data_IF_831390726882
#
_entry.id   IF_831390726882
#
_cell.length_a   1.000
_cell.length_b   1.000
_cell.length_c   1.000
_cell.angle_alpha   90.00
_cell.angle_beta   90.00
_cell.angle_gamma   90.00
#
_symmetry.space_group_name_H-M   'P 1'
#
loop_
_entity.id
_entity.type
_entity.pdbx_description
1 polymer ?
#
# COMPACT_ATOMS: atom_id res chain seq x y z
N UNK A 1 6.80 0.55 9.25
CA UNK A 1 6.19 1.96 8.67
C UNK A 1 5.46 2.42 9.61
N UNK A 2 6.12 3.56 10.30
CA UNK A 2 6.14 4.81 10.36
C UNK A 2 6.13 5.46 8.98
N UNK A 3 6.27 6.27 8.26
CA UNK A 3 6.72 7.64 7.86
C UNK A 3 6.94 8.93 8.62
N UNK A 4 8.76 8.53 8.71
CA UNK A 4 9.05 10.06 9.28
C UNK A 4 9.43 10.86 8.66
N UNK A 5 9.23 12.17 8.68
CA UNK A 5 9.85 13.21 7.89
C UNK A 5 11.16 13.36 8.21
N UNK A 6 11.93 13.31 7.67
CA UNK A 6 13.54 13.51 7.16
C UNK A 6 14.29 14.55 7.80
N UNK A 7 13.38 15.63 7.79
CA UNK A 7 13.75 17.01 8.32
C UNK A 7 13.73 17.08 9.87
N UNK A 8 12.23 16.20 10.52
CA UNK A 8 11.28 16.88 11.60
C UNK A 8 11.19 15.25 12.20
N UNK A 9 11.20 14.40 12.01
CA UNK A 9 10.86 12.84 12.26
C UNK A 9 9.30 12.71 12.60
N UNK A 10 8.89 14.16 12.25
CA UNK A 10 7.27 14.31 12.26
C UNK A 10 6.39 13.53 11.27
N UNK A 11 5.34 12.67 11.88
CA UNK A 11 4.57 11.62 11.17
C UNK A 11 3.23 11.49 10.44
N UNK A 12 2.91 12.96 10.80
CA UNK A 12 1.98 13.36 10.46
C UNK A 12 1.82 14.30 8.88
N UNK A 13 1.35 13.55 7.43
CA UNK A 13 1.06 14.81 6.39
C UNK A 13 0.03 14.99 6.24
N UNK A 14 0.01 16.18 5.89
CA UNK A 14 -1.16 16.76 4.96
C UNK A 14 -1.35 16.87 3.58
N UNK A 15 -1.54 16.29 2.71
CA UNK A 15 -1.52 16.57 1.20
C UNK A 15 -1.97 18.02 0.87
N UNK A 16 -1.43 18.60 0.33
CA UNK A 16 -1.52 19.91 -0.66
C UNK A 16 -0.25 19.75 -2.15
N UNK A 17 -1.65 19.97 -3.43
CA UNK A 17 -1.90 19.73 -4.29
C UNK A 17 -0.73 18.02 -4.74
N UNK A 18 0.19 18.33 -4.74
CA UNK A 18 1.09 17.50 -5.58
C UNK A 18 2.08 17.08 -4.85
N UNK A 19 2.82 17.35 -3.31
CA UNK A 19 3.57 16.87 -2.29
C UNK A 19 2.84 16.34 -0.88
N UNK A 20 3.13 15.38 -0.22
CA UNK A 20 3.38 15.38 1.25
C UNK A 20 3.84 16.46 1.73
N UNK A 21 3.33 17.15 2.59
CA UNK A 21 3.38 18.05 3.23
C UNK A 21 3.46 17.52 5.00
N UNK A 22 4.58 17.47 5.60
CA UNK A 22 4.42 17.44 6.65
C UNK A 22 3.97 18.43 7.99
N UNK A 23 2.79 17.81 8.04
CA UNK A 23 2.19 19.10 9.03
C UNK A 23 2.97 19.62 10.12
N UNK A 24 4.15 18.65 10.45
CA UNK A 24 4.90 19.28 11.62
C UNK A 24 5.95 20.53 11.53
N UNK A 25 6.04 20.67 10.17
CA UNK A 25 7.42 21.13 9.30
C UNK A 25 7.35 21.86 7.91
N UNK A 26 6.53 21.40 7.27
CA UNK A 26 6.19 21.95 6.15
C UNK A 26 6.84 21.31 5.06
N UNK A 27 7.77 20.35 5.10
CA UNK A 27 8.47 19.78 4.06
C UNK A 27 7.73 19.03 3.31
N UNK A 28 7.67 19.75 1.94
CA UNK A 28 7.69 18.36 1.15
C UNK A 28 8.09 17.28 -0.14
N UNK A 29 7.54 16.16 0.04
CA UNK A 29 7.45 15.38 -0.54
C UNK A 29 6.77 14.70 -1.68
N UNK A 30 7.67 13.71 -2.79
CA UNK A 30 6.90 13.34 -3.84
C UNK A 30 6.22 11.81 -3.12
N UNK A 31 5.48 11.54 -3.47
CA UNK A 31 5.10 10.15 -3.90
C UNK A 31 5.92 9.16 -3.60
N UNK A 32 7.04 9.03 -4.30
CA UNK A 32 8.17 8.75 -4.25
C UNK A 32 8.98 8.50 -3.24
N UNK A 33 9.38 9.74 -2.95
CA UNK A 33 10.21 10.20 -1.62
C UNK A 33 9.44 9.67 -0.67
N UNK A 34 7.72 9.93 -0.30
CA UNK A 34 7.25 8.99 0.67
C UNK A 34 7.40 7.49 0.60
N UNK A 35 7.65 6.63 -0.19
CA UNK A 35 8.02 5.43 -0.38
C UNK A 35 9.30 5.18 0.33
N UNK A 36 10.33 6.21 -0.55
CA UNK A 36 11.81 6.40 0.41
C UNK A 36 11.88 6.65 2.08
N UNK A 37 10.68 7.15 2.56
CA UNK A 37 10.74 7.51 3.95
C UNK A 37 10.00 6.48 4.65
N UNK A 38 10.24 5.09 4.13
CA UNK A 38 9.48 3.92 4.70
C UNK A 38 10.36 3.47 5.15
N UNK A 39 11.06 3.68 6.56
CA UNK A 39 12.61 3.05 7.10
C UNK A 39 12.62 1.35 6.90
N UNK A 40 11.60 0.79 6.71
CA UNK A 40 11.77 -0.69 6.08
C UNK A 40 11.80 -1.09 5.25
N UNK A 41 11.40 0.04 3.90
CA UNK A 41 11.76 -0.45 2.56
C UNK A 41 13.11 -0.90 2.00
N UNK A 42 13.68 0.38 2.62
CA UNK A 42 14.60 0.94 2.28
C UNK A 42 16.73 0.21 2.55
N UNK A 43 16.54 -0.61 3.44
CA UNK A 43 17.79 -1.24 3.71
C UNK A 43 18.27 -2.05 2.89
N UNK A 44 17.81 -2.75 2.22
CA UNK A 44 18.10 -3.19 0.84
C UNK A 44 17.80 -3.26 -0.63
N UNK A 45 17.98 -2.12 -0.94
CA UNK A 45 17.57 -1.68 -2.35
C UNK A 45 18.59 -0.21 -2.50
N UNK A 46 20.20 -0.83 -1.82
CA UNK A 46 21.60 -0.02 -2.39
C UNK A 46 21.60 -0.45 -3.96
N UNK A 47 21.04 -1.43 -4.30
CA UNK A 47 21.38 -2.63 -5.91
C UNK A 47 20.73 -1.94 -6.48
N UNK A 48 19.45 -0.94 -6.96
CA UNK A 48 18.68 -0.28 -7.88
C UNK A 48 19.39 1.16 -8.08
N UNK A 49 20.42 1.90 -7.35
CA UNK A 49 21.04 2.95 -7.40
C UNK A 49 21.41 3.71 -8.84
N UNK A 50 21.68 2.62 -9.77
CA UNK A 50 22.70 2.65 -11.10
C UNK A 50 21.42 3.48 -12.11
N UNK A 51 20.21 3.57 -11.98
CA UNK A 51 19.25 4.07 -13.01
C UNK A 51 18.46 5.60 -12.12
N UNK A 52 18.98 5.89 -11.19
CA UNK A 52 18.30 7.31 -10.25
C UNK A 52 18.50 8.91 -10.81
N UNK A 53 18.81 8.84 -12.03
CA UNK A 53 19.39 10.38 -12.24
C UNK A 53 18.03 10.85 -13.27
N UNK A 54 16.94 10.12 -13.25
CA UNK A 54 15.79 10.04 -14.59
C UNK A 54 14.06 10.33 -14.00
N UNK A 55 14.44 9.44 -12.68
CA UNK A 55 13.49 8.96 -11.47
C UNK A 55 12.48 10.35 -10.84
N UNK A 56 13.32 10.81 -9.71
CA UNK A 56 12.98 12.03 -9.45
C UNK A 56 12.21 12.79 -9.79
N UNK A 57 12.86 13.54 -11.35
CA UNK A 57 12.56 14.46 -12.13
C UNK A 57 11.22 14.16 -13.09
N UNK A 58 11.02 12.96 -13.28
CA UNK A 58 9.94 12.20 -14.27
C UNK A 58 8.30 12.35 -13.31
N UNK A 59 8.86 11.54 -12.34
CA UNK A 59 7.95 11.19 -11.32
C UNK A 59 7.20 12.93 -10.65
N UNK A 60 7.79 13.79 -10.65
CA UNK A 60 7.65 15.05 -10.35
C UNK A 60 6.11 15.56 -11.25
N UNK A 61 5.44 15.09 -12.12
CA UNK A 61 4.71 14.86 -13.29
C UNK A 61 3.07 14.15 -13.20
N UNK A 62 4.08 13.35 -11.96
CA UNK A 62 2.63 12.15 -11.43
C UNK A 62 1.02 12.69 -11.00
N UNK A 63 0.92 13.70 -11.23
CA UNK A 63 -0.58 14.25 -10.91
C UNK A 63 -1.59 14.14 -11.92
N UNK A 64 -2.82 14.26 -11.67
CA UNK A 64 -4.02 13.61 -12.11
C UNK A 64 -3.77 15.50 -12.10
N UNK A 65 -3.38 15.86 -13.75
CA UNK A 65 -3.04 17.27 -14.24
C UNK A 65 -4.75 18.09 -14.74
N UNK A 66 -5.60 16.91 -14.52
CA UNK A 66 -7.06 17.14 -14.92
C UNK A 66 -7.98 16.59 -13.73
N UNK A 67 -9.28 17.18 -14.19
CA UNK A 67 -10.57 16.88 -13.27
C UNK A 67 -10.61 15.40 -13.47
N UNK A 68 -11.41 14.79 -12.30
CA UNK A 68 -12.18 13.65 -12.41
C UNK A 68 -12.74 13.52 -13.83
N UNK A 69 -13.98 14.47 -13.71
CA UNK A 69 -14.64 14.33 -15.44
C UNK A 69 -13.56 14.11 -16.79
N UNK A 70 -12.59 14.40 -16.47
CA UNK A 70 -11.55 14.38 -17.59
C UNK A 70 -10.86 13.18 -17.74
N UNK A 71 -10.95 12.30 -16.54
CA UNK A 71 -10.21 10.57 -16.59
C UNK A 71 -11.70 10.09 -17.00
N UNK A 72 -13.17 10.35 -16.83
CA UNK A 72 -14.06 9.49 -16.41
C UNK A 72 -14.67 9.86 -18.18
N UNK A 73 -14.57 10.93 -18.77
CA UNK A 73 -14.42 10.81 -20.07
C UNK A 73 -13.39 10.30 -21.11
N UNK A 74 -12.42 10.24 -20.79
CA UNK A 74 -11.41 9.37 -21.37
C UNK A 74 -11.84 7.60 -20.83
N UNK A 75 -12.31 7.10 -20.22
CA UNK A 75 -12.62 5.86 -19.82
C UNK A 75 -13.99 5.88 -20.60
N UNK A 76 -14.79 6.68 -20.88
CA UNK A 76 -16.20 6.41 -22.21
C UNK A 76 -15.52 6.05 -23.42
N UNK A 77 -14.48 6.88 -23.54
CA UNK A 77 -14.00 6.76 -25.02
C UNK A 77 -13.24 5.20 -25.22
N UNK A 78 -11.91 5.26 -24.49
CA UNK A 78 -11.42 3.91 -24.36
C UNK A 78 -11.18 3.28 -22.54
N UNK A 79 -12.35 2.44 -22.66
CA UNK A 79 -12.34 1.57 -21.32
C UNK A 79 -11.17 0.76 -20.79
N UNK A 80 -9.99 0.60 -21.58
CA UNK A 80 -8.88 -0.11 -21.10
C UNK A 80 -8.17 1.02 -21.03
N UNK A 81 -7.79 2.55 -21.25
CA UNK A 81 -7.03 3.70 -20.64
C UNK A 81 -6.56 3.44 -18.93
N UNK A 82 -5.38 2.61 -19.07
CA UNK A 82 -4.92 2.68 -17.65
C UNK A 82 -4.56 3.73 -16.75
N UNK A 83 -4.19 4.64 -17.40
CA UNK A 83 -3.57 6.12 -17.18
C UNK A 83 -4.76 6.73 -16.32
N UNK A 84 -6.13 6.33 -17.12
CA UNK A 84 -7.29 7.35 -16.73
C UNK A 84 -7.90 6.39 -15.50
N UNK A 85 -7.82 5.19 -15.29
CA UNK A 85 -8.17 4.47 -14.51
C UNK A 85 -7.42 4.44 -13.21
N UNK A 86 -6.11 4.38 -13.43
CA UNK A 86 -5.41 4.85 -12.56
C UNK A 86 -5.30 6.01 -11.43
N UNK A 87 -5.58 7.48 -12.72
CA UNK A 87 -6.01 8.42 -11.80
C UNK A 87 -7.10 8.76 -11.38
N UNK A 88 -7.89 8.16 -12.03
CA UNK A 88 -9.60 7.80 -10.86
C UNK A 88 -9.73 7.21 -9.91
N UNK A 89 -8.67 6.34 -9.60
CA UNK A 89 -8.08 5.62 -8.23
C UNK A 89 -7.35 6.83 -7.25
N UNK A 90 -6.65 7.13 -7.58
CA UNK A 90 -6.00 8.18 -6.91
C UNK A 90 -6.80 9.24 -6.02
N UNK A 91 -8.19 9.65 -7.28
CA UNK A 91 -9.18 11.11 -7.60
C UNK A 91 -9.92 11.03 -6.08
N UNK A 92 -10.27 9.43 -6.21
CA UNK A 92 -11.27 9.37 -5.69
C UNK A 92 -10.78 8.58 -3.99
N UNK A 93 -9.59 8.31 -3.67
CA UNK A 93 -9.13 7.85 -2.48
C UNK A 93 -8.86 8.97 -1.79
N UNK A 94 -8.56 10.08 -2.06
CA UNK A 94 -8.40 10.95 -1.48
C UNK A 94 -9.61 11.77 -1.04
N UNK A 95 -10.43 11.51 -1.49
CA UNK A 95 -12.24 11.89 -1.40
C UNK A 95 -12.83 10.96 -0.61
N UNK A 96 -12.15 9.63 -0.21
CA UNK A 96 -13.51 7.96 0.35
C UNK A 96 -13.54 8.58 1.92
N UNK A 97 -14.67 8.50 2.03
CA UNK A 97 -14.75 8.59 3.79
C UNK A 97 -14.09 7.23 4.41
N UNK A 98 -14.27 7.68 5.41
CA UNK A 98 -13.70 6.07 6.48
C UNK A 98 -14.59 4.51 6.08
N UNK A 99 -15.89 5.15 6.37
CA UNK A 99 -17.10 4.05 5.84
C UNK A 99 -16.71 3.00 4.39
N UNK A 100 -15.75 3.90 3.41
CA UNK A 100 -16.34 3.64 1.63
C UNK A 100 -14.65 2.94 1.82
N UNK A 101 -13.70 3.08 2.17
CA UNK A 101 -12.21 2.38 2.49
C UNK A 101 -12.39 1.12 1.63
N UNK A 102 -12.55 0.20 2.62
CA UNK A 102 -12.78 -1.03 2.53
C UNK A 102 -13.42 -1.43 1.25
N UNK A 103 -14.56 -0.67 1.04
CA UNK A 103 -14.98 -1.12 -0.68
C UNK A 103 -14.30 -0.51 -1.63
N UNK A 104 -13.09 0.33 -1.48
CA UNK A 104 -12.48 1.05 -2.03
C UNK A 104 -10.75 0.24 -2.60
N UNK A 105 -11.15 -0.44 -1.18
CA UNK A 105 -9.15 -1.27 -1.46
C UNK A 105 -9.81 -2.62 -2.16
N UNK A 106 -11.15 -2.99 -2.23
CA UNK A 106 -11.35 -4.00 -2.76
C UNK A 106 -11.87 -3.80 -4.12
N UNK A 107 -12.33 -2.45 -4.73
CA UNK A 107 -12.04 -1.87 -6.37
C UNK A 107 -10.66 -2.02 -6.60
N UNK A 108 -9.83 -1.37 -6.03
CA UNK A 108 -8.72 -1.67 -6.37
C UNK A 108 -7.66 -2.92 -6.85
N UNK A 109 -8.23 -3.94 -5.70
CA UNK A 109 -7.58 -5.45 -6.10
C UNK A 109 -8.67 -5.85 -7.09
N UNK A 110 -9.45 -5.20 -7.44
CA UNK A 110 -10.59 -5.98 -8.46
C UNK A 110 -10.17 -5.62 -9.81
N UNK A 111 -9.35 -4.25 -10.00
CA UNK A 111 -9.13 -3.43 -11.04
C UNK A 111 -7.77 -3.62 -11.58
N UNK A 112 -6.67 -3.97 -10.46
CA UNK A 112 -5.63 -4.34 -10.62
C UNK A 112 -4.91 -5.20 -11.49
N UNK A 113 -5.50 -6.76 -11.85
CA UNK A 113 -5.20 -7.52 -13.09
C UNK A 113 -6.23 -6.69 -13.99
N UNK A 114 -7.06 -6.04 -14.47
CA UNK A 114 -7.41 -5.17 -15.47
C UNK A 114 -6.55 -4.13 -16.09
N UNK A 115 -5.79 -3.14 -14.94
CA UNK A 115 -4.76 -1.94 -15.37
C UNK A 115 -3.62 -2.79 -16.01
N UNK A 116 -3.07 -3.74 -15.15
CA UNK A 116 -1.75 -4.54 -15.62
C UNK A 116 -1.92 -5.31 -16.95
N UNK A 117 -3.38 -5.83 -17.19
CA UNK A 117 -3.10 -6.08 -18.56
C UNK A 117 -3.48 -5.10 -19.74
N UNK A 118 -3.87 -3.92 -19.67
CA UNK A 118 -4.18 -2.87 -20.15
C UNK A 118 -2.53 -2.49 -20.69
N UNK A 119 -1.73 -3.00 -19.81
CA UNK A 119 -0.40 -1.93 -19.82
C UNK A 119 0.36 -2.60 -20.54
N UNK A 120 0.42 -3.96 -20.40
CA UNK A 120 0.63 -5.44 -21.27
C UNK A 120 0.41 -5.36 -22.50
N UNK A 121 -0.97 -4.71 -22.87
CA UNK A 121 -1.32 -4.76 -24.03
C UNK A 121 -1.38 -3.69 -25.26
N UNK A 122 -1.00 -2.66 -24.35
CA UNK A 122 -0.32 -1.45 -24.71
C UNK A 122 1.00 -1.60 -25.64
N UNK A 123 1.59 -2.93 -25.58
CA UNK A 123 2.68 -3.06 -26.15
C UNK A 123 3.90 -2.12 -25.88
N UNK A 124 3.98 -1.43 -24.58
CA UNK A 124 5.34 -0.29 -24.18
C UNK A 124 6.29 -1.02 -25.00
N UNK A 125 7.39 -0.04 -24.83
CA UNK A 125 9.23 -0.79 -25.14
C UNK A 125 9.20 -1.07 -23.43
N UNK A 126 10.10 -1.59 -23.09
CA UNK A 126 10.39 -1.97 -22.14
C UNK A 126 10.59 -0.85 -20.89
N UNK A 127 11.23 0.35 -20.75
CA UNK A 127 11.57 1.03 -20.07
C UNK A 127 9.89 1.99 -19.93
N UNK A 128 9.10 1.87 -20.53
CA UNK A 128 7.79 2.98 -20.50
C UNK A 128 6.71 1.93 -19.90
N UNK A 129 7.00 0.30 -20.43
CA UNK A 129 5.94 -1.00 -19.37
C UNK A 129 6.71 -1.11 -17.71
N UNK A 130 7.91 -0.51 -17.88
CA UNK A 130 8.04 -0.37 -16.11
C UNK A 130 7.98 1.07 -15.37
N UNK A 131 7.70 1.92 -16.46
CA UNK A 131 7.25 2.98 -15.82
C UNK A 131 5.61 3.23 -15.26
N UNK A 132 4.67 2.60 -16.18
CA UNK A 132 3.58 2.47 -16.15
C UNK A 132 3.03 1.46 -15.08
N UNK A 133 3.99 0.34 -14.72
CA UNK A 133 3.85 -0.91 -13.69
C UNK A 133 4.40 0.29 -12.05
N UNK A 134 5.11 1.26 -12.45
CA UNK A 134 5.94 1.64 -10.84
C UNK A 134 4.69 2.43 -10.69
N UNK A 135 3.99 3.37 -11.55
CA UNK A 135 3.58 4.42 -11.48
C UNK A 135 1.55 3.37 -10.59
N UNK A 136 1.59 2.28 -10.88
CA UNK A 136 0.50 1.32 -10.22
C UNK A 136 1.26 1.45 -9.10
N UNK A 137 1.76 0.50 -8.59
CA UNK A 137 2.78 0.53 -7.77
C UNK A 137 2.69 1.57 -6.25
N UNK A 138 3.18 2.83 -7.18
CA UNK A 138 3.06 4.23 -6.18
C UNK A 138 1.84 4.47 -5.80
N UNK A 139 0.20 4.43 -6.48
CA UNK A 139 -0.68 4.84 -6.27
C UNK A 139 -1.48 4.04 -5.65
N UNK A 140 -0.62 2.74 -5.28
CA UNK A 140 -1.31 1.67 -4.21
C UNK A 140 -0.88 1.69 -2.75
N UNK A 141 0.38 1.96 -3.14
CA UNK A 141 1.34 2.31 -1.56
C UNK A 141 0.74 3.50 -0.50
N UNK A 142 0.77 4.50 -1.70
CA UNK A 142 0.33 5.80 -1.75
C UNK A 142 -1.34 5.77 -1.40
N UNK A 143 -2.45 5.25 -1.63
CA UNK A 143 -3.43 4.99 -0.97
C UNK A 143 -4.05 4.28 0.02
N UNK A 144 -3.04 2.91 0.21
CA UNK A 144 -2.76 2.05 1.08
C UNK A 144 -2.65 3.08 2.71
N UNK A 145 -1.40 3.44 2.60
CA UNK A 145 -0.74 4.66 3.20
C UNK A 145 -2.10 5.33 3.89
N UNK A 146 -2.48 6.47 3.19
CA UNK A 146 -3.92 7.02 3.31
C UNK A 146 -5.28 6.59 4.22
N UNK A 147 -5.25 5.37 3.88
CA UNK A 147 -6.23 4.51 4.03
C UNK A 147 -5.77 3.75 5.59
N UNK A 148 -4.70 3.51 5.72
CA UNK A 148 -3.95 3.00 6.99
C UNK A 148 -4.20 4.10 8.07
N UNK A 149 -3.68 5.18 7.88
CA UNK A 149 -3.62 6.59 8.37
C UNK A 149 -5.24 7.29 8.61
N UNK A 150 -6.15 7.22 7.84
CA UNK A 150 -7.43 7.54 8.29
C UNK A 150 -8.21 7.11 9.28
N UNK A 151 -7.80 8.03 10.28
CA UNK A 151 -8.43 8.10 11.77
C UNK A 151 -9.43 9.27 11.76
N UNK A 152 -10.18 9.35 12.32
CA UNK A 152 -10.85 10.25 12.73
C UNK A 152 -10.43 10.59 14.30
N UNK A 153 -9.45 11.35 14.51
CA UNK A 153 -8.34 11.50 15.68
C UNK A 153 -9.48 12.35 17.22
N UNK A 154 -10.33 12.32 16.38
CA UNK A 154 -11.46 12.81 17.57
C UNK A 154 -12.31 11.34 17.95
N UNK A 155 -12.19 10.48 17.32
CA UNK A 155 -13.04 8.98 17.63
C UNK A 155 -12.40 8.37 18.64
N UNK A 156 -11.12 8.74 18.31
CA UNK A 156 -10.31 7.57 19.39
C UNK A 156 -10.17 8.35 20.93
N UNK A 157 -10.09 9.39 21.47
CA UNK A 157 -10.27 10.29 22.33
C UNK A 157 -11.15 10.58 22.91
N UNK A 158 -13.20 10.49 22.01
CA UNK A 158 -14.30 10.52 22.95
C UNK A 158 -14.98 9.23 22.87
N UNK A 159 -14.60 8.15 23.07
CA UNK A 159 -15.14 6.67 22.60
C UNK A 159 -15.42 6.04 24.31
N UNK A 160 -16.48 5.72 24.38
CA UNK A 160 -16.67 4.72 25.36
C UNK A 160 -16.26 2.98 24.76
N UNK A 161 -16.05 2.32 25.85
CA UNK A 161 -15.17 1.08 24.93
C UNK A 161 -16.21 0.25 24.09
N UNK A 162 -16.98 0.31 23.81
CA UNK A 162 -18.15 -0.63 22.43
C UNK A 162 -17.39 0.49 21.38
N UNK A 163 -17.45 1.57 21.25
CA UNK A 163 -17.00 2.55 19.96
C UNK A 163 -15.49 2.11 20.04
N UNK A 164 -15.16 2.30 20.58
CA UNK A 164 -13.37 2.03 20.84
C UNK A 164 -12.96 0.73 20.18
N UNK A 165 -13.81 -0.85 20.46
CA UNK A 165 -13.74 -2.25 20.19
C UNK A 165 -14.36 -2.02 18.25
N UNK A 166 -15.74 -1.25 18.47
CA UNK A 166 -16.02 -0.85 16.77
C UNK A 166 -14.81 -0.54 15.79
N UNK A 167 -14.26 0.75 16.24
CA UNK A 167 -13.13 1.67 15.61
C UNK A 167 -12.07 0.34 15.33
N UNK A 168 -11.72 -0.33 16.41
CA UNK A 168 -10.29 -1.17 16.24
C UNK A 168 -10.87 -2.64 15.39
N UNK A 169 -12.09 -2.90 15.22
CA UNK A 169 -12.56 -3.77 14.17
C UNK A 169 -12.56 -3.49 13.27
N UNK A 170 -12.57 -2.28 12.71
CA UNK A 170 -12.85 -1.80 11.38
C UNK A 170 -11.68 -1.17 10.76
N UNK A 171 -10.62 -0.97 11.85
CA UNK A 171 -9.17 -0.63 11.70
C UNK A 171 -8.48 -2.43 11.35
N UNK A 172 -8.51 -2.75 11.69
CA UNK A 172 -8.13 -4.53 11.84
C UNK A 172 -8.84 -5.07 10.26
N UNK A 173 -10.14 -5.10 10.21
CA UNK A 173 -10.26 -5.03 9.03
C UNK A 173 -9.94 -4.32 7.75
N UNK A 174 -9.55 -3.39 7.77
CA UNK A 174 -8.95 -2.45 6.36
C UNK A 174 -7.75 -3.05 6.41
N UNK A 175 -7.04 -3.60 7.53
CA UNK A 175 -5.41 -3.48 7.27
C UNK A 175 -5.16 -5.11 6.47
N UNK A 176 -6.01 -5.58 7.26
CA UNK A 176 -6.47 -7.00 6.42
C UNK A 176 -6.77 -7.01 4.33
N UNK A 177 -7.59 -6.11 4.72
CA UNK A 177 -7.89 -5.75 2.74
C UNK A 177 -6.94 -5.35 2.62
N UNK A 178 -6.18 -4.41 2.85
CA UNK A 178 -4.55 -3.95 1.99
C UNK A 178 -3.52 -4.98 2.04
N UNK A 179 -3.16 -5.89 3.29
CA UNK A 179 -2.55 -6.45 2.73
C UNK A 179 -3.22 -7.55 1.57
N UNK A 180 -4.44 -7.74 1.48
CA UNK A 180 -4.86 -8.63 0.32
C UNK A 180 -4.78 -8.11 -0.84
N UNK A 181 -4.82 -6.56 -0.89
CA UNK A 181 -4.23 -5.66 -1.74
C UNK A 181 -2.70 -6.00 -2.70
N UNK A 182 -1.73 -6.02 -1.14
CA UNK A 182 -0.31 -6.42 -2.11
C UNK A 182 -0.08 -7.85 -2.00
N UNK A 183 -0.75 -8.44 -1.60
CA UNK A 183 -0.29 -9.81 -2.14
C UNK A 183 -0.84 -9.93 -3.51
N UNK A 184 -2.58 -9.68 -3.12
CA UNK A 184 -2.62 -10.05 -5.19
C UNK A 184 -2.37 -9.13 -6.41
N UNK A 185 -1.48 -8.04 -5.48
CA UNK A 185 -1.07 -7.19 -6.75
C UNK A 185 0.61 -7.76 -6.99
N UNK A 186 1.25 -8.51 -6.37
CA UNK A 186 2.11 -9.08 -6.41
C UNK A 186 2.17 -10.43 -7.35
N UNK A 187 0.82 -11.30 -7.39
CA UNK A 187 0.60 -12.25 -7.36
C UNK A 187 -0.16 -11.92 -9.06
N UNK A 188 -0.77 -10.69 -9.60
CA UNK A 188 -1.48 -10.35 -10.82
C UNK A 188 0.13 -10.04 -11.29
N UNK A 189 1.39 -9.29 -10.98
CA UNK A 189 2.43 -9.01 -12.01
C UNK A 189 2.75 -10.03 -11.88
N UNK A 190 3.43 -11.25 -11.43
CA UNK A 190 4.03 -12.48 -11.87
C UNK A 190 3.32 -13.25 -13.00
N UNK A 191 1.93 -13.31 -12.79
CA UNK A 191 0.92 -14.43 -13.51
C UNK A 191 0.60 -13.07 -14.55
N UNK A 192 0.43 -12.02 -15.16
CA UNK A 192 0.43 -11.49 -15.93
C UNK A 192 1.66 -11.02 -16.62
N UNK A 193 2.73 -10.91 -16.07
CA UNK A 193 4.18 -10.68 -17.47
C UNK A 193 5.18 -11.47 -17.12
N UNK A 194 4.57 -13.08 -16.64
CA UNK A 194 5.05 -14.09 -16.97
C UNK A 194 6.33 -14.02 -16.12
N UNK A 195 6.35 -13.62 -14.88
CA UNK A 195 7.87 -13.33 -14.05
C UNK A 195 8.70 -12.22 -14.54
N UNK A 196 8.26 -11.18 -15.51
CA UNK A 196 9.16 -10.13 -15.68
C UNK A 196 9.71 -9.76 -15.10
N UNK A 197 8.61 -9.13 -13.95
CA UNK A 197 8.52 -7.78 -12.92
C UNK A 197 8.64 -8.56 -11.28
N UNK A 198 9.43 -9.38 -11.26
CA UNK A 198 9.54 -10.35 -9.61
C UNK A 198 10.05 -9.90 -8.35
N UNK A 199 10.77 -8.85 -8.90
CA UNK A 199 11.49 -7.96 -7.93
C UNK A 199 10.34 -6.67 -7.42
N UNK A 200 10.07 -6.11 -8.46
CA UNK A 200 8.20 -5.52 -8.00
C UNK A 200 7.56 -5.93 -7.04
N UNK A 201 6.94 -7.63 -7.53
CA UNK A 201 6.27 -8.62 -7.33
C UNK A 201 6.75 -8.87 -5.51
N UNK A 202 7.87 -8.95 -5.63
CA UNK A 202 8.94 -9.04 -4.07
C UNK A 202 8.71 -8.29 -2.95
N UNK A 203 8.26 -6.84 -3.46
CA UNK A 203 8.30 -5.79 -3.14
C UNK A 203 6.74 -5.57 -2.27
N UNK A 204 6.16 -5.36 -3.55
CA UNK A 204 4.72 -6.00 -2.95
C UNK A 204 4.68 -6.72 -1.41
N UNK A 205 4.99 -8.16 -1.88
CA UNK A 205 4.94 -9.04 -0.83
C UNK A 205 5.70 -8.58 0.34
N UNK A 206 6.67 -8.16 0.64
CA UNK A 206 6.52 -7.22 1.46
C UNK A 206 6.22 -6.70 2.49
N UNK A 207 5.50 -5.47 1.74
CA UNK A 207 4.61 -4.33 2.00
C UNK A 207 3.17 -5.46 2.54
N UNK A 208 3.10 -6.62 1.61
CA UNK A 208 1.77 -7.15 2.61
C UNK A 208 1.67 -7.37 3.89
N UNK A 209 3.21 -8.12 3.85
CA UNK A 209 4.00 -9.03 5.03
C UNK A 209 3.65 -8.17 6.17
N UNK A 210 4.28 -6.60 6.06
CA UNK A 210 4.54 -5.48 7.15
C UNK A 210 3.14 -5.29 7.47
N UNK A 211 1.83 -4.78 6.53
CA UNK A 211 0.81 -4.53 6.66
C UNK A 211 0.14 -5.55 7.73
N UNK A 212 0.56 -7.14 7.44
CA UNK A 212 -0.33 -7.93 8.47
C UNK A 212 0.85 -8.02 9.77
N UNK A 213 1.82 -8.02 9.75
CA UNK A 213 2.68 -7.87 11.39
C UNK A 213 2.06 -7.30 12.20
N UNK A 214 1.01 -6.12 11.82
CA UNK A 214 0.71 -5.24 12.68
C UNK A 214 -0.35 -5.74 13.36
N UNK A 215 -0.98 -6.61 12.77
CA UNK A 215 -2.44 -7.15 13.34
C UNK A 215 -2.16 -8.73 13.50
N UNK A 216 -1.10 -9.18 13.37
CA UNK A 216 -1.27 -10.83 13.44
C UNK A 216 -1.46 -10.98 15.23
N UNK A 217 -0.93 -10.03 16.05
CA UNK A 217 -1.06 -10.27 17.35
C UNK A 217 -2.86 -10.04 17.90
N UNK A 218 -3.03 -9.65 17.12
CA UNK A 218 -4.81 -9.17 17.22
C UNK A 218 -5.66 -10.51 17.12
N UNK A 219 -5.26 -11.07 16.03
CA UNK A 219 -5.89 -12.06 15.36
C UNK A 219 -5.96 -13.78 16.33
N UNK A 220 -7.75 -13.85 16.06
CA UNK A 220 -7.96 -15.26 17.10
C UNK A 220 -7.28 -16.55 16.99
N UNK A 221 -6.79 -16.27 15.13
CA UNK A 221 -6.58 -17.52 14.65
C UNK A 221 -5.34 -16.86 14.03
N UNK A 222 -3.91 -17.07 14.63
CA UNK A 222 -2.91 -16.89 14.15
C UNK A 222 -2.31 -17.61 12.91
N UNK A 223 -2.51 -18.64 13.32
CA UNK A 223 -2.01 -20.13 12.46
C UNK A 223 -2.20 -19.71 10.79
N UNK A 224 -3.54 -19.65 10.77
CA UNK A 224 -4.24 -18.86 9.37
C UNK A 224 -3.35 -17.71 8.71
N UNK A 225 -2.46 -16.72 9.50
CA UNK A 225 -2.09 -15.93 9.31
C UNK A 225 -0.59 -15.75 9.13
N UNK A 226 -0.02 -16.97 9.96
CA UNK A 226 1.27 -17.12 10.13
C UNK A 226 1.53 -18.11 8.95
N UNK A 227 0.43 -19.24 7.99
CA UNK A 227 0.74 -19.75 7.06
C UNK A 227 0.59 -18.92 5.74
N UNK A 228 -0.09 -17.89 5.85
CA UNK A 228 -0.09 -17.05 5.05
C UNK A 228 1.27 -15.72 4.55
N UNK A 229 1.67 -15.63 5.77
CA UNK A 229 3.44 -15.03 5.91
C UNK A 229 4.57 -15.55 4.71
N UNK A 230 4.49 -17.31 5.75
CA UNK A 230 5.45 -17.90 4.80
C UNK A 230 5.35 -18.13 3.60
N UNK A 231 3.93 -18.30 3.06
CA UNK A 231 4.08 -18.89 1.62
C UNK A 231 4.44 -17.58 0.89
N UNK A 232 4.33 -15.91 1.10
CA UNK A 232 4.87 -15.35 0.52
C UNK A 232 6.27 -14.84 1.07
N UNK A 233 6.73 -15.24 2.09
CA UNK A 233 8.37 -15.35 2.36
C UNK A 233 8.94 -16.27 1.36
N UNK A 234 8.70 -17.13 1.05
CA UNK A 234 9.32 -18.41 0.32
C UNK A 234 8.75 -17.82 -1.08
N UNK A 235 8.11 -17.44 -1.77
CA UNK A 235 8.06 -16.13 -2.62
C UNK A 235 9.54 -15.00 -2.74
N UNK A 236 9.46 -14.63 -1.88
CA UNK A 236 10.42 -13.74 -1.72
C UNK A 236 11.98 -14.45 -1.50
N UNK A 237 12.00 -15.42 -0.96
CA UNK A 237 13.40 -15.92 -0.67
C UNK A 237 13.56 -16.36 -2.40
N UNK A 238 12.70 -17.08 -3.55
CA UNK A 238 12.86 -17.19 -5.15
C UNK A 238 14.12 -16.21 -5.06
N UNK A 239 13.80 -14.88 -5.02
CA UNK A 239 14.35 -13.77 -5.74
C UNK A 239 15.52 -13.70 -4.49
N UNK A 240 15.00 -13.00 -3.78
CA UNK A 240 16.02 -12.86 -2.06
C UNK A 240 16.63 -13.97 -1.16
N UNK A 241 17.49 -14.81 -1.70
CA UNK A 241 17.54 -16.11 -0.58
C UNK A 241 17.77 -15.73 1.28
N UNK A 242 19.20 -14.56 1.44
CA UNK A 242 19.22 -13.89 2.41
C UNK A 242 17.78 -13.30 3.04
N UNK A 243 16.55 -13.18 2.80
CA UNK A 243 15.63 -12.63 3.38
C UNK A 243 15.00 -13.16 4.58
N UNK A 244 15.30 -11.91 6.07
CA UNK A 244 15.42 -12.93 6.91
C UNK A 244 13.96 -12.20 7.30
N UNK A 245 13.22 -13.39 8.22
CA UNK A 245 11.54 -12.88 8.93
C UNK A 245 11.56 -12.21 9.69
N UNK A 246 10.92 -11.33 9.79
CA UNK A 246 10.29 -10.76 11.35
C UNK A 246 9.27 -10.98 12.00
N UNK A 247 8.99 -12.36 11.33
CA UNK A 247 7.21 -12.55 12.13
C UNK A 247 7.87 -13.21 13.67
N UNK A 248 8.82 -13.77 14.03
CA UNK A 248 9.15 -14.42 14.75
C UNK A 248 9.99 -12.99 16.02
N UNK A 249 9.67 -11.92 15.83
CA UNK A 249 10.41 -11.37 16.72
C UNK A 249 9.02 -10.33 16.24
N UNK A 250 8.33 -10.50 16.14
CA UNK A 250 6.62 -10.25 16.60
C UNK A 250 5.83 -11.16 17.23
N UNK A 251 5.56 -12.02 16.85
CA UNK A 251 4.72 -13.65 17.33
C UNK A 251 5.64 -13.84 19.36
N UNK A 252 6.60 -13.36 19.14
CA UNK A 252 7.65 -14.12 20.76
C UNK A 252 7.31 -12.75 21.70
N UNK A 253 5.92 -12.29 21.71
CA UNK A 253 5.67 -11.64 22.59
C UNK A 253 3.76 -11.42 22.56
N UNK A 254 3.31 -12.56 23.46
CA UNK A 254 1.81 -12.37 23.88
C UNK A 254 1.75 -13.55 25.09
N UNK A 255 1.60 -13.39 26.00
CA UNK A 255 0.87 -14.75 26.80
C UNK A 255 -0.40 -13.69 27.14
N UNK A 256 -0.57 -12.62 26.50
CA UNK A 256 -2.01 -11.96 26.90
C UNK A 256 -2.70 -11.26 25.63
N UNK A 257 -3.44 -12.16 24.89
CA UNK A 257 -4.35 -10.95 23.77
C UNK A 257 -5.14 -10.42 23.88
N UNK A 258 -5.57 -9.28 23.93
CA UNK A 258 -6.06 -8.46 24.07
C UNK A 258 -7.64 -9.26 23.73
N UNK A 259 -7.78 -9.50 22.63
CA UNK A 259 -9.11 -9.92 22.45
C UNK A 259 -9.49 -11.65 23.01
N UNK A 260 -8.49 -12.42 23.64
CA UNK A 260 -8.39 -13.31 24.06
C UNK A 260 -9.69 -13.07 25.20
N UNK A 261 -9.04 -11.93 26.02
CA UNK A 261 -9.76 -11.13 27.28
C UNK A 261 -10.97 -10.93 26.68
N UNK A 262 -11.00 -10.48 25.84
CA UNK A 262 -12.54 -9.67 25.20
C UNK A 262 -13.79 -10.52 24.93
N UNK A 263 -13.17 -11.56 24.58
CA UNK A 263 -14.24 -12.81 23.99
C UNK A 263 -14.37 -14.10 25.00
N UNK A 264 -14.01 -13.76 26.44
CA UNK A 264 -13.95 -15.02 27.56
C UNK A 264 -14.25 -14.29 28.33
N UNK A 265 -15.58 -13.26 28.48
CA UNK A 265 -16.14 -12.83 29.77
C UNK A 265 -17.73 -13.02 29.09
N UNK A 266 -18.17 -14.17 28.94
CA UNK A 266 -19.48 -15.44 29.17
C UNK A 266 -20.37 -15.05 30.25
#
# INVERSE_FOLDING_TARGET
>A
MEIHCKDCGGNKFARKEEMYICTSCGREYSAFEVIELTDDVISDQKTYQSKKGSITEKTKDFHPKKPLSYYESALKRNPNDFNAQLNIIYLNADKAKVTEIIPYIRKMINISPKILKSIKDSHLNEDKEMEAIWEVSGVFQITAVTFKNSEDTNARKIANEAYAQRVNKEWYLRILELTKLFFTFGDDLESIFDGKYRDLAVNSYKTGIWYYLDIIKLADNQDVHIKKIRHYEEKIRLVEPDFESKLDLKVSKSKDSFFGRLFSRK
#
